data_IF_677030409136
#
_entry.id   IF_677030409136
#
_cell.length_a   1.000
_cell.length_b   1.000
_cell.length_c   1.000
_cell.angle_alpha   90.00
_cell.angle_beta   90.00
_cell.angle_gamma   90.00
#
_symmetry.space_group_name_H-M   'P 1'
#
loop_
_entity.id
_entity.type
_entity.pdbx_description
1 polymer ?
#
# COMPACT_ATOMS: atom_id res chain seq x y z
N UNK A 1 -7.57 3.07 6.38
CA UNK A 1 -7.16 1.65 6.25
C UNK A 1 -6.88 0.95 7.17
N UNK A 2 -7.02 -0.25 7.22
CA UNK A 2 -6.69 -1.30 8.55
C UNK A 2 -5.48 -1.40 8.76
N UNK A 3 -4.70 -1.78 10.19
CA UNK A 3 -3.54 -2.02 10.05
C UNK A 3 -2.65 -2.84 9.34
N UNK A 4 -3.50 -4.09 8.61
CA UNK A 4 -2.82 -5.09 7.54
C UNK A 4 -2.65 -4.29 6.07
N UNK A 5 -3.80 -3.71 6.08
CA UNK A 5 -3.97 -2.69 4.60
C UNK A 5 -2.60 -1.92 4.61
N UNK A 6 -2.23 -1.33 5.96
CA UNK A 6 -1.08 -0.06 5.64
C UNK A 6 0.00 -0.68 5.81
N UNK A 7 0.04 -2.02 6.44
CA UNK A 7 1.21 -2.87 6.50
C UNK A 7 1.98 -2.92 4.99
N UNK A 8 0.43 -3.71 4.28
CA UNK A 8 1.21 -4.21 2.93
C UNK A 8 1.17 -3.15 1.71
N UNK A 9 0.76 -1.73 2.26
CA UNK A 9 0.85 -0.57 1.06
C UNK A 9 2.47 -0.09 1.58
N UNK A 10 2.39 0.16 2.85
CA UNK A 10 3.75 0.71 3.37
C UNK A 10 5.20 -0.63 2.95
N UNK A 11 4.96 -1.42 2.75
CA UNK A 11 5.81 -2.24 2.75
C UNK A 11 6.15 -2.15 1.16
N UNK A 12 4.87 -1.91 0.15
CA UNK A 12 5.25 -2.04 -1.37
C UNK A 12 5.77 -0.64 -1.61
N UNK A 13 5.50 0.55 -0.61
CA UNK A 13 5.85 1.75 -1.18
C UNK A 13 7.43 1.90 -0.98
N UNK A 14 7.78 1.16 0.26
CA UNK A 14 9.41 1.48 0.35
C UNK A 14 9.65 0.77 -0.90
N UNK A 15 8.92 0.06 -1.60
CA UNK A 15 9.98 -0.57 -2.70
C UNK A 15 9.23 -0.53 -4.37
N UNK A 16 8.89 0.79 -4.37
CA UNK A 16 7.96 1.32 -5.33
C UNK A 16 9.25 1.04 -6.70
N UNK A 17 7.95 0.46 -7.64
CA UNK A 17 8.33 0.14 -8.72
C UNK A 17 8.88 -1.00 -8.83
N UNK A 18 9.30 -1.99 -7.85
CA UNK A 18 10.04 -2.52 -7.69
C UNK A 18 9.02 -4.49 -7.02
N UNK A 19 9.13 -5.32 -7.39
CA UNK A 19 9.19 -6.61 -7.51
C UNK A 19 8.97 -7.03 -5.94
N UNK A 20 8.43 -7.14 -5.22
CA UNK A 20 8.55 -8.11 -3.83
C UNK A 20 8.28 -9.21 -3.75
N UNK A 21 9.20 -10.05 -3.43
CA UNK A 21 8.75 -11.68 -3.17
C UNK A 21 7.33 -12.19 -2.36
N UNK A 22 6.57 -12.93 -2.33
CA UNK A 22 5.47 -12.60 -2.15
C UNK A 22 5.26 -13.70 -0.94
N UNK A 23 6.57 -14.79 -0.16
CA UNK A 23 6.69 -15.03 0.87
C UNK A 23 7.36 -14.08 1.74
N UNK A 24 7.81 -12.85 1.36
CA UNK A 24 8.49 -11.37 2.22
C UNK A 24 7.01 -10.95 2.54
N UNK A 25 6.62 -10.87 1.68
CA UNK A 25 5.02 -9.94 1.76
C UNK A 25 4.07 -10.95 2.84
N UNK A 26 4.13 -11.88 2.76
CA UNK A 26 3.09 -12.70 3.57
C UNK A 26 3.38 -12.78 5.01
N UNK A 27 4.71 -13.09 5.65
CA UNK A 27 5.54 -12.97 6.54
C UNK A 27 5.67 -11.81 6.96
N UNK A 28 5.56 -10.63 6.55
CA UNK A 28 5.75 -8.87 6.96
C UNK A 28 3.95 -8.76 7.52
N UNK A 29 2.81 -9.33 6.84
CA UNK A 29 1.74 -8.48 7.02
C UNK A 29 0.72 -10.20 7.98
N UNK A 30 1.43 -11.26 7.89
CA UNK A 30 0.66 -12.35 8.74
C UNK A 30 1.92 -13.44 9.06
N UNK A 31 2.83 -13.27 9.88
CA UNK A 31 4.22 -13.60 10.50
C UNK A 31 3.67 -15.07 10.80
N UNK A 32 4.42 -16.17 9.78
CA UNK A 32 4.42 -17.90 10.57
C UNK A 32 3.00 -18.39 9.66
N UNK A 33 2.19 -17.71 8.77
CA UNK A 33 1.35 -17.94 7.88
C UNK A 33 1.41 -18.36 6.31
N UNK A 34 2.63 -18.38 5.86
CA UNK A 34 2.93 -18.74 4.98
C UNK A 34 2.34 -19.97 4.20
N UNK A 35 2.37 -20.73 4.94
CA UNK A 35 1.73 -22.15 4.71
C UNK A 35 -0.02 -22.37 4.49
N UNK A 36 -0.48 -21.19 4.63
CA UNK A 36 -2.10 -21.38 4.69
C UNK A 36 -2.37 -20.07 3.99
N UNK A 37 -1.76 -19.35 3.40
CA UNK A 37 -2.10 -18.05 2.65
C UNK A 37 -2.04 -18.26 1.23
N UNK A 38 -3.09 -17.83 0.87
CA UNK A 38 -3.10 -18.72 -1.01
C UNK A 38 -3.53 -17.21 -0.93
N UNK A 39 -3.48 -17.28 -2.40
CA UNK A 39 -3.29 -16.04 -4.08
C UNK A 39 -4.59 -15.93 -3.70
N UNK A 40 -5.69 -16.70 -3.18
CA UNK A 40 -6.91 -15.47 -2.79
C UNK A 40 -6.80 -14.38 -1.59
N UNK A 41 -6.18 -14.94 -0.97
CA UNK A 41 -5.71 -14.32 0.08
C UNK A 41 -4.98 -12.87 0.16
N UNK A 42 -3.93 -12.41 -1.00
CA UNK A 42 -3.25 -12.27 -1.34
C UNK A 42 -4.00 -10.77 -2.28
N UNK A 43 -5.35 -11.81 -3.25
CA UNK A 43 -6.29 -10.74 -4.65
C UNK A 43 -6.73 -9.72 -3.52
N UNK A 44 -7.54 -10.53 -2.59
CA UNK A 44 -8.63 -9.87 -1.71
C UNK A 44 -8.20 -8.75 -0.88
N UNK A 45 -6.76 -8.67 -0.19
CA UNK A 45 -6.28 -7.69 -0.15
C UNK A 45 -5.57 -6.40 -0.82
N UNK A 46 -5.07 -6.76 -2.17
CA UNK A 46 -4.50 -5.94 -2.73
C UNK A 46 -5.71 -5.28 -3.68
N UNK A 47 -6.81 -6.25 -3.67
CA UNK A 47 -8.22 -5.43 -4.25
C UNK A 47 -8.70 -4.61 -3.02
N UNK A 48 -8.89 -4.84 -1.78
CA UNK A 48 -9.27 -3.45 -0.78
C UNK A 48 -7.86 -2.22 -0.85
N UNK A 49 -6.73 -2.34 -0.59
CA UNK A 49 -5.75 -1.50 -0.82
C UNK A 49 -6.27 -0.46 -1.89
N UNK A 50 -6.21 -1.50 -3.31
CA UNK A 50 -6.31 -0.64 -4.24
C UNK A 50 -7.80 0.39 -4.34
N UNK A 51 -8.76 -0.29 -4.52
CA UNK A 51 -9.90 0.74 -4.02
C UNK A 51 -10.14 1.93 -2.99
N UNK A 52 -9.34 1.64 -1.92
CA UNK A 52 -8.91 2.97 -1.11
C UNK A 52 -8.19 3.66 -1.28
N UNK A 53 -7.03 3.70 -2.41
CA UNK A 53 -6.10 4.80 -3.03
C UNK A 53 -6.32 4.93 -3.92
N UNK A 54 -7.17 4.34 -4.70
CA UNK A 54 -8.01 4.91 -5.75
C UNK A 54 -9.17 6.10 -5.39
N UNK A 55 -9.63 5.99 -4.72
CA UNK A 55 -10.20 6.88 -3.78
C UNK A 55 -10.00 8.35 -3.32
N UNK A 56 -8.28 7.80 -3.17
CA UNK A 56 -7.54 8.92 -2.35
C UNK A 56 -6.81 9.51 -3.25
N UNK A 57 -5.86 8.97 -3.60
CA UNK A 57 -4.63 9.43 -5.03
C UNK A 57 -4.76 9.45 -6.42
N UNK A 58 -6.00 8.62 -6.69
CA UNK A 58 -6.23 8.61 -8.68
C UNK A 58 -5.37 6.85 -9.12
N UNK A 59 -4.88 7.10 -10.29
CA UNK A 59 -5.10 5.67 -10.54
C UNK A 59 -3.45 5.25 -10.10
N UNK A 60 -3.46 4.37 -9.61
CA UNK A 60 -2.42 3.20 -9.52
C UNK A 60 -2.51 1.87 -9.29
N UNK A 61 -1.23 1.75 -9.87
CA UNK A 61 -1.34 -0.16 -10.41
C UNK A 61 -0.32 -0.89 -9.63
N UNK A 62 -1.30 -1.99 -8.72
CA UNK A 62 -1.11 -2.49 -8.03
C UNK A 62 -1.44 -3.71 -8.27
N UNK A 63 -0.69 -4.92 -8.05
CA UNK A 63 -0.68 -6.50 -8.86
C UNK A 63 -0.25 -7.32 -7.74
N UNK A 64 -0.37 -8.24 -7.65
CA UNK A 64 0.01 -9.34 -6.42
C UNK A 64 -0.05 -10.95 -7.16
N UNK A 65 0.67 -11.30 -6.71
CA UNK A 65 0.94 -12.59 -7.58
C UNK A 65 2.06 -13.77 -6.36
N UNK A 66 1.36 -14.97 -5.41
CA UNK A 66 2.49 -15.79 -5.08
C UNK A 66 3.71 -16.06 -6.18
N UNK A 67 3.71 -16.34 -7.34
CA UNK A 67 4.57 -17.10 -8.04
C UNK A 67 5.74 -15.64 -8.13
N UNK A 68 4.53 -14.75 -8.96
CA UNK A 68 5.71 -13.32 -9.49
C UNK A 68 5.88 -12.48 -8.54
N UNK A 69 5.33 -12.59 -7.11
CA UNK A 69 5.36 -11.12 -5.79
C UNK A 69 3.98 -10.19 -6.41
N UNK A 70 4.42 -9.09 -5.29
CA UNK A 70 3.57 -8.09 -5.71
C UNK A 70 4.31 -6.92 -5.58
N UNK A 71 3.85 -5.79 -6.54
CA UNK A 71 4.42 -4.46 -6.90
C UNK A 71 3.35 -3.62 -6.46
N UNK A 72 3.56 -2.16 -6.43
CA UNK A 72 3.41 -1.01 -6.06
C UNK A 72 3.81 -0.07 -6.90
N UNK A 73 2.80 0.47 -8.33
CA UNK A 73 3.62 1.44 -8.66
C UNK A 73 2.20 2.67 -9.05
N UNK A 74 2.75 4.16 -9.25
CA UNK A 74 2.09 4.82 -9.52
C UNK A 74 2.34 5.65 -10.75
N UNK A 75 0.97 5.84 -11.35
CA UNK A 75 0.73 6.24 -13.08
C UNK A 75 1.24 7.76 -12.91
N UNK A 76 1.46 8.62 -11.86
CA UNK A 76 2.33 9.98 -11.61
C UNK A 76 3.18 9.58 -10.77
N UNK A 77 3.85 11.17 -10.15
CA UNK A 77 4.64 11.63 -9.62
C UNK A 77 4.11 11.56 -8.11
N UNK A 78 3.90 10.34 -7.02
CA UNK A 78 3.33 10.79 -5.78
C UNK A 78 4.17 10.48 -5.25
N UNK A 79 4.34 11.39 -4.09
CA UNK A 79 5.37 11.53 -2.90
C UNK A 79 4.12 10.86 -1.66
N UNK A 80 4.33 9.87 -0.50
CA UNK A 80 3.48 9.50 0.51
C UNK A 80 4.61 10.19 1.40
N UNK A 81 3.63 10.66 2.13
CA UNK A 81 3.60 11.11 3.94
C UNK A 81 2.84 10.47 4.92
N UNK A 82 4.34 9.97 5.58
CA UNK A 82 3.91 8.96 7.16
C UNK A 82 3.65 10.64 7.62
N UNK A 83 2.66 10.40 8.51
CA UNK A 83 2.63 11.37 10.08
C UNK A 83 1.87 10.54 10.83
N UNK A 84 2.98 10.37 12.25
CA UNK A 84 2.43 9.78 13.18
C UNK A 84 1.63 10.49 14.01
N UNK A 85 1.95 11.88 14.27
CA UNK A 85 0.79 12.92 14.83
C UNK A 85 -0.15 13.24 14.25
N UNK A 86 -1.55 12.90 14.98
CA UNK A 86 -3.07 13.79 14.46
C UNK A 86 -2.62 15.06 14.30
N UNK A 87 -1.75 15.74 14.84
CA UNK A 87 -2.29 17.34 14.82
C UNK A 87 -1.15 17.72 13.68
N UNK A 88 -0.38 16.76 13.58
CA UNK A 88 0.64 17.49 12.01
C UNK A 88 -0.26 17.15 10.89
N UNK A 89 -0.93 15.64 10.59
CA UNK A 89 -1.72 14.82 9.71
C UNK A 89 -2.98 16.29 9.25
N UNK A 90 -2.94 16.94 10.57
CA UNK A 90 -4.34 17.89 9.97
C UNK A 90 -3.46 19.15 9.57
N UNK A 91 -2.24 20.00 10.09
CA UNK A 91 -1.91 20.95 9.71
C UNK A 91 -1.25 20.24 7.86
N UNK A 92 -1.05 19.21 7.80
CA UNK A 92 -0.06 18.79 6.38
C UNK A 92 -1.42 18.70 4.95
N UNK A 93 -2.42 18.64 5.94
CA UNK A 93 -3.80 18.30 4.99
C UNK A 93 -4.01 19.81 4.41
N UNK A 94 -3.93 20.76 5.52
CA UNK A 94 -4.71 21.70 5.42
C UNK A 94 -3.37 22.78 4.48
N UNK A 95 -2.10 22.65 4.54
CA UNK A 95 -1.16 23.27 4.05
C UNK A 95 -0.86 22.64 2.33
N UNK A 96 -0.96 21.56 1.90
CA UNK A 96 -1.51 20.68 0.92
C UNK A 96 -2.69 21.26 -0.04
N UNK A 97 -3.68 21.43 0.76
CA UNK A 97 -5.22 21.90 -0.13
C UNK A 97 -4.88 23.44 -0.49
N UNK A 98 -3.87 24.05 0.59
CA UNK A 98 -4.13 25.62 0.49
C UNK A 98 -3.17 26.11 -0.72
N UNK A 99 -2.07 24.88 -0.97
CA UNK A 99 -1.37 25.33 -1.92
C UNK A 99 -1.61 24.61 -3.78
N UNK A 100 -2.77 24.11 -3.64
CA UNK A 100 -3.78 23.90 -4.79
C UNK A 100 -4.69 24.65 -5.74
N UNK A 101 -4.93 25.44 -4.71
CA UNK A 101 -5.73 27.01 -5.65
C UNK A 101 -4.97 28.41 -5.53
#
# INVERSE_FOLDING_TARGET
MTKMEFSYYYLLAQHKGRIVPADLVIEHIWPGREAVTSQNNLSQLTFKVKKKILEADGEVILRSSLKEGCMLSHSRRTLTLFIKSRLMSRICRLAILKKMH
#
